data_IF_501237033848
#
_entry.id   IF_501237033848
#
_cell.length_a   1.000
_cell.length_b   1.000
_cell.length_c   1.000
_cell.angle_alpha   90.00
_cell.angle_beta   90.00
_cell.angle_gamma   90.00
#
_symmetry.space_group_name_H-M   'P 1'
#
loop_
_entity.id
_entity.type
_entity.pdbx_description
1 polymer ?
#
# COMPACT_ATOMS: atom_id res chain seq x y z
N UNK A 1 11.29 25.90 49.30
CA UNK A 1 9.92 25.37 48.60
C UNK A 1 10.18 26.58 47.42
N UNK A 2 9.46 27.14 47.18
CA UNK A 2 9.73 28.27 45.87
C UNK A 2 10.95 27.93 44.57
N UNK A 3 11.81 27.85 44.94
CA UNK A 3 12.85 27.47 44.05
C UNK A 3 12.65 25.89 43.01
N UNK A 4 12.66 24.99 43.86
CA UNK A 4 11.90 23.45 43.13
C UNK A 4 10.60 23.47 42.19
N UNK A 5 9.73 24.28 42.67
CA UNK A 5 8.31 24.88 41.80
C UNK A 5 8.70 25.62 40.34
N UNK A 6 9.88 26.87 40.58
CA UNK A 6 10.03 27.32 39.23
C UNK A 6 10.78 26.06 38.30
N UNK A 7 11.64 25.24 38.82
CA UNK A 7 12.41 24.46 37.92
C UNK A 7 11.66 23.19 37.04
N UNK A 8 10.27 22.75 37.53
CA UNK A 8 9.10 22.21 37.19
C UNK A 8 8.07 22.66 36.54
N UNK A 9 7.97 24.06 36.60
CA UNK A 9 7.33 24.99 35.63
C UNK A 9 7.89 24.99 33.72
N UNK A 10 9.59 25.52 33.93
CA UNK A 10 10.35 25.76 32.73
C UNK A 10 10.21 24.17 32.24
N UNK A 11 10.80 23.03 32.55
CA UNK A 11 11.09 21.94 31.97
C UNK A 11 9.23 21.04 31.43
N UNK A 12 8.29 21.57 32.04
CA UNK A 12 7.32 21.82 31.27
C UNK A 12 7.30 22.16 30.22
N UNK A 13 7.48 23.62 29.97
CA UNK A 13 7.27 24.68 28.79
C UNK A 13 8.08 24.05 27.66
N UNK A 14 9.31 23.98 27.87
CA UNK A 14 9.88 23.09 27.16
C UNK A 14 9.64 21.74 26.71
N UNK A 15 9.40 20.72 27.30
CA UNK A 15 8.47 19.48 27.13
C UNK A 15 7.23 19.80 26.32
N UNK A 16 6.26 21.23 26.41
CA UNK A 16 5.24 21.13 25.48
C UNK A 16 6.20 21.92 24.14
N UNK A 17 7.11 23.03 24.52
CA UNK A 17 7.58 23.76 22.97
C UNK A 17 7.85 22.60 21.90
N UNK A 18 8.90 21.53 22.86
CA UNK A 18 9.57 20.15 21.32
C UNK A 18 8.23 19.42 20.95
N UNK A 19 7.12 19.82 21.55
CA UNK A 19 5.97 18.85 20.99
C UNK A 19 4.85 19.28 19.85
N UNK A 20 5.24 20.43 20.21
CA UNK A 20 4.58 21.44 19.07
C UNK A 20 5.84 21.67 18.19
N UNK A 21 6.88 21.68 18.16
CA UNK A 21 7.63 21.41 16.96
C UNK A 21 7.47 20.63 16.21
N UNK A 22 7.67 19.07 16.75
CA UNK A 22 7.07 17.74 16.38
C UNK A 22 5.91 17.76 15.68
N UNK A 23 5.14 18.50 16.38
CA UNK A 23 3.58 18.49 15.50
C UNK A 23 3.20 19.24 14.32
N UNK A 24 4.42 20.43 14.21
CA UNK A 24 4.25 21.23 12.65
C UNK A 24 5.12 20.33 11.63
N UNK A 25 6.06 19.37 12.27
CA UNK A 25 6.42 18.48 10.99
C UNK A 25 6.13 17.61 10.65
N UNK A 26 4.88 16.97 11.87
CA UNK A 26 4.29 16.12 11.74
C UNK A 26 3.34 16.13 10.23
N UNK A 27 2.47 17.60 10.69
CA UNK A 27 1.51 18.50 9.91
C UNK A 27 2.41 18.55 8.84
N UNK A 28 3.39 19.27 8.10
CA UNK A 28 4.12 19.42 7.31
C UNK A 28 4.28 18.04 6.07
N UNK A 29 4.43 17.23 6.57
CA UNK A 29 4.57 15.84 5.88
C UNK A 29 3.20 15.53 5.59
N UNK A 30 2.26 15.34 7.13
CA UNK A 30 0.67 15.30 6.39
C UNK A 30 -0.02 15.40 4.98
N UNK A 31 0.30 17.22 5.17
CA UNK A 31 -0.08 17.98 4.39
C UNK A 31 0.30 17.49 2.66
N UNK A 32 1.85 17.39 2.83
CA UNK A 32 2.72 16.77 1.59
C UNK A 32 2.18 15.51 1.33
N UNK A 33 1.77 14.38 1.93
CA UNK A 33 1.26 13.11 1.73
C UNK A 33 -0.26 13.54 1.00
N UNK A 34 -1.28 14.28 1.39
CA UNK A 34 -2.42 14.85 1.30
C UNK A 34 -2.67 14.87 -0.21
N UNK A 35 -1.16 16.28 -0.44
CA UNK A 35 -0.98 16.81 -1.93
C UNK A 35 -0.56 15.91 -2.86
N UNK A 36 0.04 14.48 -2.61
CA UNK A 36 0.87 13.46 -3.52
C UNK A 36 -0.17 12.37 -3.66
N UNK A 37 -1.32 12.23 -3.11
CA UNK A 37 -2.16 11.63 -2.92
C UNK A 37 -3.22 11.31 -4.06
N UNK A 38 -3.92 12.58 -4.49
CA UNK A 38 -4.42 12.65 -6.05
C UNK A 38 -4.00 12.33 -6.87
N UNK A 39 -2.92 12.35 -7.60
CA UNK A 39 -1.52 12.09 -8.22
C UNK A 39 -1.01 11.25 -8.34
N UNK A 40 -1.32 10.26 -7.22
CA UNK A 40 -0.70 9.14 -7.01
C UNK A 40 -2.05 8.05 -7.91
N UNK A 41 -3.37 8.64 -7.34
CA UNK A 41 -4.79 7.80 -7.57
C UNK A 41 -4.43 7.81 -8.90
N UNK A 42 -4.87 9.26 -9.36
CA UNK A 42 -4.78 9.46 -11.29
C UNK A 42 -3.55 8.25 -11.88
N UNK A 43 -2.48 8.46 -11.27
CA UNK A 43 -1.49 7.82 -12.12
C UNK A 43 -2.06 6.35 -11.84
N UNK A 44 -2.59 5.92 -10.70
CA UNK A 44 -2.86 4.26 -10.82
C UNK A 44 -3.91 4.12 -11.45
N UNK A 45 -4.99 4.83 -11.53
CA UNK A 45 -6.07 4.49 -12.69
C UNK A 45 -5.53 4.47 -13.63
N UNK A 46 -4.95 5.88 -14.07
CA UNK A 46 -4.33 5.44 -15.66
C UNK A 46 -3.50 4.30 -16.06
N UNK A 47 -2.64 3.75 -15.05
CA UNK A 47 -2.50 2.23 -14.90
C UNK A 47 -2.82 1.50 -15.42
N UNK A 48 -4.29 1.19 -14.18
CA UNK A 48 -5.50 0.45 -14.30
C UNK A 48 -6.11 0.25 -15.88
N UNK A 49 -6.12 1.43 -16.08
CA UNK A 49 -7.46 1.67 -17.36
C UNK A 49 -6.38 1.25 -18.51
N UNK A 50 -5.18 1.21 -18.08
CA UNK A 50 -3.70 1.15 -19.53
C UNK A 50 -3.81 -0.32 -19.24
N UNK A 51 -3.36 -1.11 -17.98
CA UNK A 51 -2.99 -2.60 -18.16
C UNK A 51 -3.50 -3.40 -18.83
N UNK A 52 -4.68 -3.54 -18.98
CA UNK A 52 -5.39 -4.68 -19.36
C UNK A 52 -6.54 -4.90 -20.87
N UNK A 53 -6.56 -4.01 -20.58
CA UNK A 53 -7.82 -4.27 -22.09
C UNK A 53 -7.74 -3.76 -23.06
N UNK A 54 -6.91 -2.61 -23.75
CA UNK A 54 -6.87 -2.27 -25.04
C UNK A 54 -5.82 -2.63 -25.77
N UNK A 55 -4.57 -2.64 -25.09
CA UNK A 55 -3.11 -2.90 -25.62
C UNK A 55 -3.14 -4.58 -26.11
N UNK A 56 -3.83 -5.80 -24.98
CA UNK A 56 -4.21 -6.94 -25.03
C UNK A 56 -4.96 -7.05 -26.07
N UNK A 57 -6.15 -6.51 -26.43
CA UNK A 57 -7.14 -6.42 -27.57
C UNK A 57 -6.38 -6.13 -28.37
N UNK A 58 -5.65 -5.39 -28.76
CA UNK A 58 -4.67 -5.30 -29.94
C UNK A 58 -3.86 -6.20 -30.49
N UNK A 59 -3.25 -6.59 -29.14
CA UNK A 59 -2.24 -8.08 -29.53
C UNK A 59 -2.80 -9.14 -29.58
N UNK A 60 -3.77 -9.43 -29.19
CA UNK A 60 -4.93 -10.77 -29.36
C UNK A 60 -5.27 -10.36 -31.31
N UNK A 61 -6.01 -9.20 -31.94
CA UNK A 61 -7.12 -9.46 -32.77
C UNK A 61 -5.37 -9.08 -33.55
N UNK A 62 -4.18 -8.66 -33.66
CA UNK A 62 -3.31 -8.69 -34.43
C UNK A 62 -2.87 -10.24 -34.52
N UNK A 63 -2.78 -10.71 -33.62
CA UNK A 63 -2.20 -12.40 -33.48
C UNK A 63 -3.03 -13.30 -34.70
N UNK A 64 -4.55 -12.70 -34.17
CA UNK A 64 -5.69 -13.78 -34.96
C UNK A 64 -5.34 -13.35 -36.39
N UNK A 65 -5.35 -12.09 -36.95
CA UNK A 65 -5.72 -11.47 -38.35
C UNK A 65 -3.86 -12.19 -39.20
N UNK A 66 -2.74 -12.62 -38.22
CA UNK A 66 -1.60 -12.63 -38.81
C UNK A 66 -2.02 -13.92 -38.70
N UNK A 67 -2.68 -14.96 -38.16
CA UNK A 67 -2.81 -16.71 -38.28
C UNK A 67 -3.82 -16.72 -39.51
N UNK A 68 -4.56 -16.03 -39.98
CA UNK A 68 -5.71 -16.37 -41.19
C UNK A 68 -4.54 -15.79 -42.18
N UNK A 69 -4.14 -14.69 -42.36
CA UNK A 69 -2.91 -14.09 -43.19
C UNK A 69 -1.69 -15.12 -43.57
N UNK A 70 -1.46 -15.95 -42.75
CA UNK A 70 -0.41 -17.31 -43.08
C UNK A 70 -1.33 -18.47 -43.52
N UNK A 71 -2.23 -18.52 -43.54
CA UNK A 71 -3.10 -19.56 -44.19
C UNK A 71 -3.60 -20.57 -43.06
N UNK A 72 -3.88 -20.46 -42.01
CA UNK A 72 -3.94 -21.23 -40.84
C UNK A 72 -6.05 -21.37 -40.70
N UNK A 73 -6.18 -21.86 -40.76
CA UNK A 73 -7.85 -22.03 -41.19
C UNK A 73 -8.58 -21.59 -39.82
N UNK A 74 -9.75 -20.79 -40.07
CA UNK A 74 -10.23 -19.99 -38.93
C UNK A 74 -10.34 -20.39 -37.84
N UNK A 75 -10.80 -21.54 -37.58
CA UNK A 75 -10.85 -22.43 -36.27
C UNK A 75 -10.25 -22.90 -35.36
N UNK A 76 -8.68 -23.57 -36.50
CA UNK A 76 -7.32 -23.20 -35.51
C UNK A 76 -6.63 -22.09 -35.05
N UNK A 77 -6.45 -21.19 -35.98
CA UNK A 77 -6.75 -20.06 -35.54
C UNK A 77 -7.02 -19.29 -34.47
N UNK A 78 -8.95 -19.48 -34.25
CA UNK A 78 -9.71 -18.84 -33.25
C UNK A 78 -8.88 -19.80 -31.91
N UNK A 79 -8.57 -21.40 -31.93
CA UNK A 79 -7.75 -21.77 -30.49
C UNK A 79 -6.97 -21.54 -29.94
N UNK A 80 -5.78 -21.01 -31.35
CA UNK A 80 -5.06 -21.14 -30.86
C UNK A 80 -4.56 -19.38 -30.08
N UNK A 81 -5.42 -18.29 -30.71
CA UNK A 81 -5.82 -16.79 -30.41
C UNK A 81 -6.70 -17.46 -28.25
N UNK A 82 -7.46 -18.18 -28.51
CA UNK A 82 -7.91 -18.00 -27.14
C UNK A 82 -6.61 -18.58 -26.39
N UNK A 83 -5.81 -19.47 -26.65
CA UNK A 83 -4.83 -20.01 -26.03
C UNK A 83 -3.68 -19.29 -25.41
N UNK A 84 -3.64 -18.00 -26.88
CA UNK A 84 -2.87 -16.88 -26.41
C UNK A 84 -2.96 -16.04 -25.09
N UNK A 85 -4.44 -15.55 -25.65
CA UNK A 85 -4.78 -14.42 -24.84
C UNK A 85 -5.18 -15.12 -23.18
N UNK A 86 -5.60 -16.83 -23.08
CA UNK A 86 -5.50 -17.41 -21.66
C UNK A 86 -4.05 -17.07 -21.35
N UNK A 87 -3.10 -17.36 -22.09
CA UNK A 87 -1.71 -17.34 -21.34
C UNK A 87 -1.28 -15.68 -21.19
N UNK A 88 -1.55 -14.96 -21.48
CA UNK A 88 -1.47 -12.96 -21.75
C UNK A 88 -2.08 -13.14 -20.23
N UNK A 89 -3.23 -13.13 -20.24
CA UNK A 89 -3.94 -12.89 -18.99
C UNK A 89 -3.29 -13.19 -17.71
N UNK A 90 -2.60 -14.75 -17.74
CA UNK A 90 -2.19 -15.51 -16.60
C UNK A 90 -0.77 -14.90 -16.50
N UNK A 91 0.00 -14.10 -17.27
CA UNK A 91 0.87 -13.33 -16.86
C UNK A 91 0.95 -12.11 -16.32
N UNK A 92 -0.63 -11.36 -16.50
CA UNK A 92 -0.71 -10.07 -15.44
C UNK A 92 -0.96 -10.18 -13.90
N UNK A 93 -0.10 -9.24 -13.56
CA UNK A 93 -0.30 -9.40 -12.06
C UNK A 93 -1.55 -8.93 -11.83
N UNK A 94 -2.09 -10.22 -11.58
CA UNK A 94 -3.82 -10.22 -11.22
C UNK A 94 -4.38 -9.17 -9.75
N UNK A 95 -4.90 -8.38 -10.21
CA UNK A 95 -6.32 -7.39 -10.01
C UNK A 95 -6.57 -7.86 -8.00
N UNK A 96 -6.97 -9.73 -8.09
CA UNK A 96 -6.51 -9.86 -7.09
C UNK A 96 -5.44 -9.77 -5.90
N UNK A 97 -4.19 -9.84 -6.43
CA UNK A 97 -3.07 -9.81 -5.92
C UNK A 97 -2.78 -8.22 -5.21
N UNK A 98 -3.43 -7.30 -6.48
CA UNK A 98 -2.90 -5.60 -5.52
C UNK A 98 -4.01 -5.31 -4.95
N UNK A 99 -5.35 -6.29 -4.93
CA UNK A 99 -6.65 -6.06 -4.03
C UNK A 99 -6.12 -6.11 -2.78
N UNK A 100 -5.66 -7.50 -2.93
CA UNK A 100 -5.09 -8.42 -0.93
C UNK A 100 -4.21 -7.60 -0.68
N UNK A 101 -3.21 -6.62 -1.28
CA UNK A 101 -2.00 -6.26 -0.48
C UNK A 101 -2.37 -4.55 -0.35
N UNK A 102 -3.89 -4.10 -0.87
CA UNK A 102 -3.85 -2.90 -0.48
C UNK A 102 -5.60 -3.34 0.67
N UNK A 103 -6.17 -4.61 0.63
CA UNK A 103 -6.77 -5.33 1.83
C UNK A 103 -6.10 -5.77 2.91
N UNK A 104 -4.87 -6.36 3.08
CA UNK A 104 -4.03 -7.31 3.90
C UNK A 104 -3.92 -6.05 5.12
N UNK A 105 -4.00 -4.80 5.30
CA UNK A 105 -4.44 -3.97 5.86
C UNK A 105 -3.25 -3.70 7.42
N UNK A 106 -2.06 -4.37 6.35
CA UNK A 106 -0.72 -4.52 7.57
C UNK A 106 -0.11 -3.23 7.79
N UNK A 107 -0.69 -2.21 7.00
CA UNK A 107 -0.08 -0.30 7.29
C UNK A 107 -1.46 -0.28 8.05
N UNK A 108 -2.32 -0.66 8.43
CA UNK A 108 -3.41 0.14 9.01
C UNK A 108 -3.04 -0.46 10.70
N UNK A 109 -2.45 -1.66 10.94
CA UNK A 109 -2.37 -2.18 12.32
C UNK A 109 -1.53 -1.47 13.67
N UNK A 110 -0.61 -0.66 12.90
CA UNK A 110 0.47 0.20 14.15
C UNK A 110 -0.17 1.15 14.66
N UNK A 111 -1.67 1.17 15.26
CA UNK A 111 -2.27 1.97 16.35
C UNK A 111 -0.87 2.03 17.60
N UNK A 112 -0.23 2.96 17.72
CA UNK A 112 0.38 2.82 19.07
C UNK A 112 -0.49 3.25 20.04
N UNK A 113 -0.87 2.43 21.08
CA UNK A 113 -1.80 2.79 22.11
C UNK A 113 -0.66 3.61 23.09
N UNK A 114 -0.87 4.64 23.00
CA UNK A 114 -0.10 5.53 24.36
C UNK A 114 -0.70 5.75 25.19
N UNK A 115 -0.44 4.93 26.07
CA UNK A 115 -1.31 5.03 27.36
C UNK A 115 -0.31 6.44 28.28
N UNK A 116 -1.14 6.93 28.74
CA UNK A 116 -0.31 8.47 29.52
C UNK A 116 0.03 7.60 30.67
N UNK A 117 1.20 7.28 30.99
CA UNK A 117 1.86 6.69 32.27
C UNK A 117 2.65 8.14 33.03
N UNK A 118 1.80 8.49 34.07
CA UNK A 118 2.28 9.24 35.17
C UNK A 118 3.34 8.51 35.74
N UNK A 119 4.92 8.62 35.82
CA UNK A 119 5.70 8.51 36.81
C UNK A 119 6.94 7.46 36.13
N UNK A 120 8.04 7.79 36.01
CA UNK A 120 8.56 6.40 35.89
C UNK A 120 9.17 5.77 35.31
N UNK A 121 10.49 5.57 34.59
CA UNK A 121 10.78 5.02 33.62
C UNK A 121 10.99 3.43 34.04
N UNK A 122 10.18 2.61 33.39
CA UNK A 122 10.99 0.98 33.02
C UNK A 122 10.33 0.74 31.69
N UNK A 123 11.31 0.47 30.60
CA UNK A 123 10.99 0.18 29.40
C UNK A 123 11.36 -1.23 29.49
N UNK A 124 10.48 -1.68 29.55
CA UNK A 124 10.70 -3.75 29.81
C UNK A 124 9.93 -4.09 28.12
N UNK A 125 11.01 -4.33 27.27
CA UNK A 125 10.71 -4.92 26.14
C UNK A 125 10.68 -5.85 26.19
N UNK A 126 9.12 -6.45 26.44
CA UNK A 126 8.68 -8.01 26.21
C UNK A 126 8.74 -7.75 24.60
N UNK A 127 9.22 -9.20 24.13
CA UNK A 127 9.12 -9.74 22.74
C UNK A 127 8.22 -10.98 23.45
N UNK A 128 6.84 -10.88 22.99
CA UNK A 128 6.22 -11.86 23.13
C UNK A 128 5.99 -12.62 21.82
N UNK A 129 6.79 -13.69 22.09
CA UNK A 129 7.45 -14.74 21.18
C UNK A 129 6.09 -15.53 20.47
N UNK A 130 5.44 -15.67 19.23
CA UNK A 130 4.67 -16.96 18.84
C UNK A 130 3.92 -17.96 19.90
N UNK A 131 2.71 -17.85 19.39
CA UNK A 131 2.12 -18.55 19.75
C UNK A 131 1.33 -19.68 18.69
N UNK A 132 1.98 -20.42 17.56
CA UNK A 132 0.92 -21.07 16.60
C UNK A 132 0.20 -22.16 17.45
N UNK A 133 -1.22 -21.98 17.20
CA UNK A 133 -1.45 -23.12 17.23
C UNK A 133 -2.18 -23.85 15.93
N UNK A 134 -1.70 -24.67 15.07
CA UNK A 134 -2.82 -25.88 14.36
C UNK A 134 -3.69 -26.64 15.30
N UNK A 135 -4.69 -27.33 14.56
CA UNK A 135 -5.25 -28.33 15.51
C UNK A 135 -6.92 -28.16 16.04
N UNK A 136 -7.95 -28.45 14.76
CA UNK A 136 -8.02 -29.49 13.98
C UNK A 136 -9.57 -29.17 13.12
#
# INVERSE_FOLDING_TARGET
MSEVISTSEERRREEREDVEELREVLKAVSDFLKEIKPSLEDLLKVFVESVSGDKLAKEVSTFYKSLIESGVDPQTAKEWTNKFFEERLKSLPSIKTLTDFLSSGEWRRKSVKVKPSKEGAEIKVGEEEEEKKEEE
#
